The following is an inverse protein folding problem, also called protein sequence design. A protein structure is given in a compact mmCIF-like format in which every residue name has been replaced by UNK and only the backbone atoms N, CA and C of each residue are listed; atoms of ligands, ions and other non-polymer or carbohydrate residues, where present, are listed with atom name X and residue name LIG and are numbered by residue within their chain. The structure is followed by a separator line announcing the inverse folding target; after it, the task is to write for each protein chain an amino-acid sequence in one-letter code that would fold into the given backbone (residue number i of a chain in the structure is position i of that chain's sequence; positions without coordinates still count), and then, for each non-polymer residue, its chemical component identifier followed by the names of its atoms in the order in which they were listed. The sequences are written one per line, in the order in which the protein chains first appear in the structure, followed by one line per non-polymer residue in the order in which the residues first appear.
data_IF_087405101567
#
_entry.id   IF_087405101567
#
_cell.length_a   1.000
_cell.length_b   1.000
_cell.length_c   1.000
_cell.angle_alpha   90.00
_cell.angle_beta   90.00
_cell.angle_gamma   90.00
#
_symmetry.space_group_name_H-M   'P 1'
#
loop_
_entity.id
_entity.type
_entity.pdbx_description
1 polymer ?
#
# COMPACT_ATOMS: atom_id res chain seq x y z
N UNK A 1 -41.17 -2.76 36.69
CA UNK A 1 -41.07 -3.92 35.79
C UNK A 1 -39.72 -3.56 35.76
N UNK A 2 -38.95 -4.60 36.78
CA UNK A 2 -36.88 -4.36 37.08
C UNK A 2 -36.24 -4.78 35.96
N UNK A 3 -35.56 -4.19 34.68
CA UNK A 3 -35.45 -5.04 33.35
C UNK A 3 -34.21 -5.85 34.12
N UNK A 4 -34.16 -7.29 33.70
CA UNK A 4 -33.00 -7.91 34.52
C UNK A 4 -31.64 -7.59 34.13
N UNK A 5 -30.97 -7.50 35.01
CA UNK A 5 -29.69 -6.62 34.73
C UNK A 5 -28.50 -7.45 33.89
N UNK A 6 -28.90 -8.92 33.85
CA UNK A 6 -28.08 -9.21 33.05
C UNK A 6 -28.79 -9.16 31.57
N UNK A 7 -29.74 -8.55 31.16
CA UNK A 7 -29.45 -8.86 29.76
C UNK A 7 -29.22 -6.97 29.59
N UNK A 8 -28.98 -6.25 30.29
CA UNK A 8 -28.63 -4.91 30.08
C UNK A 8 -27.40 -5.41 30.28
N UNK A 9 -26.42 -6.42 30.22
CA UNK A 9 -24.70 -6.29 30.00
C UNK A 9 -24.84 -7.10 29.13
N UNK A 10 -25.25 -7.65 28.36
CA UNK A 10 -25.50 -8.91 27.55
C UNK A 10 -25.24 -7.43 25.97
N UNK A 11 -26.80 -6.53 26.13
CA UNK A 11 -26.71 -5.64 25.36
C UNK A 11 -25.72 -4.67 24.97
N UNK A 12 -24.81 -4.24 26.58
CA UNK A 12 -23.93 -3.25 26.63
C UNK A 12 -22.99 -4.17 25.66
N UNK A 13 -22.16 -5.58 26.15
CA UNK A 13 -21.33 -6.48 25.31
C UNK A 13 -21.08 -6.64 23.95
N UNK A 14 -23.10 -6.86 23.50
CA UNK A 14 -22.51 -6.11 22.00
C UNK A 14 -22.57 -4.92 21.17
N UNK A 15 -22.76 -4.05 22.00
CA UNK A 15 -22.42 -2.66 21.70
C UNK A 15 -20.55 -2.19 21.47
N UNK A 16 -20.10 -3.09 22.24
CA UNK A 16 -18.71 -2.75 22.03
C UNK A 16 -18.16 -3.53 21.37
N UNK A 17 -18.13 -4.90 20.32
CA UNK A 17 -18.00 -5.78 19.40
C UNK A 17 -17.80 -4.93 17.78
N UNK A 18 -18.42 -3.99 17.82
CA UNK A 18 -18.15 -3.46 16.31
C UNK A 18 -16.96 -3.02 16.58
N UNK A 19 -15.69 -3.81 15.98
CA UNK A 19 -14.25 -3.33 15.34
C UNK A 19 -14.81 -2.76 14.34
N UNK A 20 -14.91 -1.65 14.10
CA UNK A 20 -15.15 -1.05 12.28
C UNK A 20 -13.89 -0.95 12.13
N UNK A 21 -13.49 -1.91 11.60
CA UNK A 21 -12.20 -2.25 10.85
C UNK A 21 -12.61 -1.37 9.75
N UNK A 22 -12.00 -0.07 9.44
CA UNK A 22 -12.44 1.00 8.11
C UNK A 22 -11.91 0.36 6.54
N UNK A 23 -13.29 0.12 5.85
CA UNK A 23 -13.26 -0.22 4.47
C UNK A 23 -12.51 0.92 3.76
N UNK A 24 -12.54 0.45 2.90
CA UNK A 24 -12.03 1.49 1.58
C UNK A 24 -13.40 2.43 1.27
N UNK A 25 -13.22 3.92 1.16
CA UNK A 25 -14.50 4.48 0.70
C UNK A 25 -14.50 4.09 -0.56
N UNK A 26 -13.66 4.07 -1.61
CA UNK A 26 -14.07 3.81 -3.01
C UNK A 26 -13.22 2.76 -3.63
N UNK A 27 -12.88 2.39 -4.72
CA UNK A 27 -12.31 1.28 -5.82
C UNK A 27 -11.50 0.32 -4.71
N UNK A 28 -11.07 -0.58 -5.54
CA UNK A 28 -10.72 -2.11 -5.14
C UNK A 28 -9.45 -2.38 -4.89
N UNK A 29 -9.24 -3.13 -4.11
CA UNK A 29 -7.20 -3.09 -3.50
C UNK A 29 -7.16 -5.13 -3.30
N UNK A 30 -6.11 -5.24 -4.57
CA UNK A 30 -5.61 -6.54 -4.18
C UNK A 30 -4.44 -6.57 -3.83
N UNK A 31 -4.37 -7.57 -2.80
CA UNK A 31 -3.15 -7.88 -1.86
C UNK A 31 -2.49 -9.16 -2.13
N UNK A 32 -1.04 -9.05 -2.62
CA UNK A 32 0.28 -10.11 -2.50
C UNK A 32 1.23 -9.90 -2.37
N UNK A 33 1.91 -10.72 -1.53
CA UNK A 33 3.32 -10.84 -1.20
C UNK A 33 4.14 -11.02 -1.92
N UNK A 34 5.61 -10.56 -2.61
CA UNK A 34 6.47 -10.76 -3.51
C UNK A 34 7.85 -11.16 -2.61
N UNK A 35 9.06 -12.15 -2.87
CA UNK A 35 9.93 -12.15 -2.33
C UNK A 35 10.73 -11.23 -2.70
N UNK A 36 11.33 -10.27 -1.79
CA UNK A 36 12.67 -9.80 -1.91
C UNK A 36 13.73 -9.97 -0.99
N UNK A 37 14.71 -10.43 -1.77
CA UNK A 37 15.97 -10.95 -0.72
C UNK A 37 15.98 -11.88 -0.06
N UNK A 38 15.95 -11.45 1.20
CA UNK A 38 15.82 -12.59 2.79
C UNK A 38 14.18 -11.92 3.21
N UNK A 39 13.53 -10.68 2.61
CA UNK A 39 12.18 -10.60 3.51
C UNK A 39 10.73 -10.87 2.50
N UNK A 40 9.79 -10.94 3.04
CA UNK A 40 8.62 -10.67 1.77
C UNK A 40 8.42 -9.49 1.89
N UNK A 41 7.65 -8.96 1.11
CA UNK A 41 7.37 -7.57 0.69
C UNK A 41 5.77 -7.59 0.75
N UNK A 42 4.96 -6.91 1.07
CA UNK A 42 3.63 -6.86 0.92
C UNK A 42 3.21 -5.94 -0.24
N UNK A 43 2.50 -6.22 -1.36
CA UNK A 43 2.20 -5.40 -2.61
C UNK A 43 1.02 -5.04 -2.43
N UNK A 44 0.00 -4.26 -2.83
CA UNK A 44 -1.28 -3.68 -2.65
C UNK A 44 -1.48 -3.06 -4.15
N UNK A 45 -2.45 -3.56 -5.02
CA UNK A 45 -2.47 -2.93 -6.10
C UNK A 45 -4.45 -2.26 -6.10
N UNK A 46 -4.24 -1.04 -6.11
CA UNK A 46 -5.39 -0.02 -6.07
C UNK A 46 -5.92 0.17 -7.32
N UNK A 47 -7.39 -0.17 -7.68
CA UNK A 47 -7.50 0.39 -8.77
C UNK A 47 -8.75 1.30 -8.84
N UNK A 48 -8.69 2.64 -8.76
CA UNK A 48 -9.05 3.90 -8.80
C UNK A 48 -10.74 3.85 -9.20
N UNK A 49 -10.88 2.73 -10.26
CA UNK A 49 -11.73 3.05 -11.02
C UNK A 49 -12.08 1.83 -11.30
N UNK A 50 -13.29 1.63 -12.06
CA UNK A 50 -13.92 -0.28 -12.56
C UNK A 50 -13.65 -0.10 -14.09
N UNK A 51 -12.02 0.55 -14.44
CA UNK A 51 -12.12 1.06 -15.77
C UNK A 51 -11.36 0.12 -16.36
N UNK A 52 -11.11 -0.99 -17.13
CA UNK A 52 -10.71 -1.98 -17.78
C UNK A 52 -9.12 -1.20 -18.12
N UNK A 53 -7.76 -1.72 -17.50
CA UNK A 53 -6.50 -1.95 -17.91
C UNK A 53 -6.56 -2.18 -19.54
N UNK A 54 -5.99 -0.84 -19.70
CA UNK A 54 -6.00 -0.30 -21.52
C UNK A 54 -4.72 0.63 -21.55
N UNK A 55 -3.83 0.89 -22.48
CA UNK A 55 -3.04 1.48 -22.65
C UNK A 55 -3.25 3.11 -22.41
N UNK A 56 -4.54 3.48 -21.75
CA UNK A 56 -4.66 4.94 -21.36
C UNK A 56 -4.05 4.73 -19.96
N UNK A 57 -4.38 3.85 -19.22
CA UNK A 57 -4.32 3.00 -17.89
C UNK A 57 -2.60 3.82 -17.75
N UNK A 58 -2.73 4.95 -16.33
CA UNK A 58 -1.82 5.52 -15.60
C UNK A 58 -1.54 4.82 -14.29
N UNK A 59 -0.23 4.08 -14.63
CA UNK A 59 0.44 3.63 -13.45
C UNK A 59 1.35 4.24 -12.62
N UNK A 60 0.88 4.16 -11.09
CA UNK A 60 1.39 4.62 -10.28
C UNK A 60 2.05 3.72 -9.20
N UNK A 61 3.46 4.07 -8.97
CA UNK A 61 4.58 3.51 -8.28
C UNK A 61 4.71 3.82 -7.64
N UNK A 62 4.52 3.31 -6.09
CA UNK A 62 4.46 4.17 -4.64
C UNK A 62 5.15 3.31 -3.50
N UNK A 63 6.41 3.80 -3.10
CA UNK A 63 6.96 3.35 -1.55
C UNK A 63 6.30 3.64 -0.52
N UNK A 64 6.89 3.01 0.47
CA UNK A 64 5.82 3.42 1.87
C UNK A 64 4.14 2.67 1.87
N UNK A 65 3.79 1.57 1.03
CA UNK A 65 2.83 1.31 0.63
C UNK A 65 1.82 0.97 1.81
N UNK A 66 2.36 0.86 2.75
CA UNK A 66 1.23 0.47 3.85
C UNK A 66 1.01 1.51 4.64
N UNK A 67 1.42 2.86 4.28
CA UNK A 67 0.93 3.71 4.85
C UNK A 67 -0.69 4.43 4.08
N UNK A 68 -0.97 3.59 2.94
CA UNK A 68 -1.75 4.73 1.67
C UNK A 68 -3.64 4.82 1.59
N UNK A 69 -3.69 3.83 2.52
CA UNK A 69 -5.22 3.21 2.73
C UNK A 69 -5.95 2.84 3.43
N UNK A 70 -5.53 1.92 4.25
CA UNK A 70 -6.11 1.40 5.60
C UNK A 70 -5.00 1.38 6.74
N UNK A 71 -5.87 2.72 7.84
CA UNK A 71 -5.21 2.27 9.49
C UNK A 71 -4.53 0.67 9.58
N UNK A 72 -4.93 -0.20 9.88
CA UNK A 72 -4.65 -1.67 9.73
C UNK A 72 -3.41 -1.83 9.32
N UNK A 73 -2.94 -1.38 8.27
CA UNK A 73 -2.03 -1.38 7.75
C UNK A 73 -0.15 -1.01 8.22
N UNK A 74 -0.70 0.98 8.32
CA UNK A 74 -0.15 1.83 8.37
C UNK A 74 0.77 1.80 9.38
N UNK A 75 1.50 2.63 9.80
CA UNK A 75 2.47 2.63 11.11
C UNK A 75 1.82 3.93 11.70
N UNK A 76 1.39 3.55 12.96
CA UNK A 76 0.70 4.12 14.35
C UNK A 76 -0.84 4.68 13.94
N UNK A 77 -1.31 4.01 12.91
CA UNK A 77 -2.98 4.02 12.92
C UNK A 77 -3.12 5.53 11.95
N UNK A 78 -1.77 5.77 11.05
CA UNK A 78 -2.03 7.33 10.55
C UNK A 78 -1.87 6.89 9.20
N UNK A 79 -2.60 6.70 8.29
CA UNK A 79 -2.96 6.51 6.86
C UNK A 79 -3.30 8.23 6.07
N UNK A 80 -2.70 7.83 5.01
CA UNK A 80 -3.36 8.76 4.25
C UNK A 80 -4.29 8.67 3.39
N UNK A 81 -4.79 7.86 3.79
CA UNK A 81 -6.53 7.73 2.83
C UNK A 81 -6.35 8.14 1.57
N UNK A 82 -6.00 7.65 0.43
CA UNK A 82 -6.10 8.10 -0.62
C UNK A 82 -7.31 7.69 -1.38
N UNK A 83 -7.56 6.73 -0.96
CA UNK A 83 -8.91 6.08 -1.55
C UNK A 83 -10.04 7.60 -1.18
N UNK A 84 -10.05 8.03 -0.28
CA UNK A 84 -10.87 9.15 0.10
C UNK A 84 -10.71 10.29 -0.66
N UNK A 85 -9.52 10.33 -1.34
CA UNK A 85 -9.32 11.44 -2.61
C UNK A 85 -9.58 11.23 -3.90
N UNK A 86 -9.42 9.63 -3.92
CA UNK A 86 -10.53 9.75 -5.12
C UNK A 86 -11.66 9.44 -5.21
N UNK A 87 -12.55 8.68 -4.27
CA UNK A 87 -13.52 9.40 -4.04
C UNK A 87 -14.43 11.13 -3.63
N UNK A 88 -13.58 11.61 -3.65
CA UNK A 88 -13.62 13.08 -4.06
C UNK A 88 -14.06 13.62 -5.37
N UNK A 89 -12.58 13.42 -5.83
CA UNK A 89 -13.06 13.55 -7.43
C UNK A 89 -14.26 12.61 -8.29
N UNK A 90 -14.45 11.64 -7.87
CA UNK A 90 -15.71 10.76 -8.05
C UNK A 90 -16.85 11.43 -8.01
N UNK A 91 -16.96 11.95 -6.75
CA UNK A 91 -18.10 13.18 -6.66
C UNK A 91 -18.16 14.46 -7.36
N UNK A 92 -16.98 15.14 -7.54
CA UNK A 92 -16.57 16.12 -8.83
C UNK A 92 -16.67 15.17 -10.00
N UNK A 93 -17.56 14.25 -10.54
CA UNK A 93 -17.48 13.83 -11.87
C UNK A 93 -15.89 13.60 -12.81
N UNK A 94 -14.77 13.56 -11.57
CA UNK A 94 -13.99 13.13 -12.44
C UNK A 94 -13.03 12.04 -12.31
N UNK A 95 -13.43 10.38 -13.05
CA UNK A 95 -13.06 9.18 -13.39
C UNK A 95 -11.61 9.48 -13.32
N UNK A 96 -10.66 8.82 -12.77
CA UNK A 96 -9.31 8.64 -13.08
C UNK A 96 -9.03 7.10 -13.71
N UNK A 97 -8.33 6.95 -14.89
CA UNK A 97 -7.87 5.37 -15.08
C UNK A 97 -6.79 5.15 -14.37
N UNK A 98 -6.89 4.53 -13.34
CA UNK A 98 -4.96 5.10 -12.47
C UNK A 98 -5.42 3.47 -11.56
N UNK A 99 -3.89 2.99 -11.96
CA UNK A 99 -4.02 2.23 -11.31
C UNK A 99 -2.49 2.59 -10.55
N UNK A 100 -2.51 1.97 -9.06
CA UNK A 100 -1.39 2.55 -7.98
C UNK A 100 -1.04 1.04 -7.42
N UNK A 101 0.51 1.03 -7.93
CA UNK A 101 1.07 0.15 -7.02
C UNK A 101 1.81 0.31 -5.55
N UNK A 102 1.28 -0.42 -4.95
CA UNK A 102 2.23 0.44 -3.32
C UNK A 102 2.79 -0.95 -2.64
N UNK A 103 3.84 -0.55 -3.15
CA UNK A 103 5.13 -1.05 -1.99
C UNK A 103 5.34 -1.36 -0.43
N UNK A 104 4.71 -2.10 0.01
CA UNK A 104 4.84 -2.31 1.62
C UNK A 104 6.59 -1.85 1.79
N UNK A 105 7.14 -1.34 2.99
CA UNK A 105 8.48 -1.14 2.99
C UNK A 105 8.77 -2.49 4.15
N UNK A 106 10.13 -2.73 3.76
CA UNK A 106 10.63 -3.90 4.46
C UNK A 106 10.73 -3.62 6.31
N UNK A 107 10.15 -2.67 6.81
CA UNK A 107 10.27 -2.28 8.23
C UNK A 107 9.62 -3.51 9.02
N UNK A 108 8.85 -4.28 8.76
CA UNK A 108 8.22 -4.92 9.39
C UNK A 108 9.24 -6.58 9.56
N UNK A 109 10.03 -7.19 10.36
CA UNK A 109 10.28 -8.77 10.74
C UNK A 109 10.18 -8.86 12.28
N UNK A 110 9.43 -9.48 12.34
CA UNK A 110 9.47 -9.60 13.99
C UNK A 110 9.34 -8.19 14.72
N UNK A 111 8.54 -7.46 14.65
CA UNK A 111 9.10 -5.94 15.51
C UNK A 111 10.04 -5.37 15.49
N UNK A 112 11.04 -5.53 14.54
CA UNK A 112 12.47 -5.02 14.94
C UNK A 112 12.89 -4.25 13.55
N UNK A 113 12.74 -3.04 13.42
CA UNK A 113 13.72 -2.22 12.48
C UNK A 113 15.08 -2.47 11.28
N UNK A 114 15.21 -3.00 10.77
CA UNK A 114 15.81 -3.27 9.91
C UNK A 114 16.06 -2.08 8.74
N UNK A 115 17.14 -1.42 9.07
CA UNK A 115 18.27 -0.66 8.10
C UNK A 115 17.24 0.33 7.05
N UNK A 116 16.84 1.72 7.28
CA UNK A 116 16.15 1.84 6.10
C UNK A 116 16.39 2.73 4.37
N UNK A 117 17.68 2.18 4.25
CA UNK A 117 18.90 2.21 3.34
C UNK A 117 18.43 1.31 2.51
N UNK A 118 17.59 -0.01 2.88
CA UNK A 118 17.80 -1.54 1.56
C UNK A 118 15.78 -0.79 0.89
N UNK A 119 15.47 0.40 1.39
CA UNK A 119 13.99 0.43 1.21
C UNK A 119 13.88 0.78 -0.39
N UNK A 120 14.55 1.35 -1.31
CA UNK A 120 14.75 1.57 -2.75
C UNK A 120 14.79 1.00 -3.23
N UNK A 121 16.45 0.89 -3.49
CA UNK A 121 17.34 -0.22 -4.26
C UNK A 121 16.94 -1.40 -5.14
N UNK A 122 16.10 -2.48 -4.62
CA UNK A 122 15.62 -3.86 -4.70
C UNK A 122 14.61 -3.90 -5.92
N UNK A 123 13.82 -2.90 -5.02
CA UNK A 123 12.47 -2.98 -5.96
C UNK A 123 12.10 -1.93 -6.79
N UNK A 124 13.24 -0.62 -6.90
CA UNK A 124 13.34 0.45 -8.27
C UNK A 124 13.00 -0.52 -9.38
N UNK A 125 12.46 0.40 -10.42
CA UNK A 125 12.51 0.22 -11.82
C UNK A 125 14.05 -0.09 -12.36
N UNK A 126 14.61 -1.00 -12.78
CA UNK A 126 16.27 -1.09 -12.89
C UNK A 126 16.76 -0.19 -14.07
N UNK A 127 15.36 -0.58 -15.09
CA UNK A 127 15.61 -0.06 -16.20
C UNK A 127 15.46 1.47 -16.36
N UNK A 128 14.75 2.25 -15.04
CA UNK A 128 14.77 3.51 -15.11
C UNK A 128 15.55 4.33 -14.37
N UNK A 129 17.02 3.65 -14.14
CA UNK A 129 17.96 4.19 -13.91
C UNK A 129 19.00 4.64 -15.05
N UNK A 130 18.67 4.30 -16.08
CA UNK A 130 18.97 4.58 -17.28
C UNK A 130 18.77 6.18 -17.89
N UNK A 131 17.74 6.54 -17.78
CA UNK A 131 16.86 7.98 -17.81
C UNK A 131 17.22 8.29 -16.92
N UNK A 132 17.97 8.54 -15.69
CA UNK A 132 18.49 9.41 -15.13
C UNK A 132 19.58 10.36 -15.44
N UNK A 133 19.75 11.62 -15.21
CA UNK A 133 21.14 12.97 -15.17
C UNK A 133 22.07 11.67 -14.07
N UNK A 134 23.21 12.48 -15.02
CA UNK A 134 24.37 11.64 -14.45
C UNK A 134 24.32 12.03 -13.02
N UNK A 135 24.76 11.57 -12.18
CA UNK A 135 24.51 11.95 -10.92
C UNK A 135 25.14 10.68 -9.72
N UNK A 136 25.39 11.51 -8.20
CA UNK A 136 25.72 10.62 -7.60
C UNK A 136 25.04 9.62 -7.29
N UNK A 137 23.56 9.68 -7.23
CA UNK A 137 22.74 8.92 -7.17
C UNK A 137 22.80 8.23 -8.07
N UNK A 138 22.28 8.20 -9.31
CA UNK A 138 23.04 7.34 -10.54
C UNK A 138 23.68 6.08 -9.92
N UNK A 139 25.06 6.63 -9.98
CA UNK A 139 26.02 5.70 -9.60
C UNK A 139 25.92 4.84 -8.61
N UNK A 140 25.49 5.23 -7.06
CA UNK A 140 24.65 4.54 -6.00
C UNK A 140 23.85 3.84 -6.62
N UNK A 141 22.88 3.67 -7.52
CA UNK A 141 22.08 2.72 -8.34
C UNK A 141 22.40 1.58 -8.89
N UNK A 142 23.42 1.90 -9.86
CA UNK A 142 23.92 1.12 -10.80
C UNK A 142 24.55 -0.19 -10.47
N UNK A 143 24.74 -0.05 -9.18
CA UNK A 143 25.08 -2.02 -8.63
C UNK A 143 23.82 -2.39 -8.90
N UNK A 144 22.64 -1.94 -8.66
CA UNK A 144 21.38 -2.61 -8.75
C UNK A 144 20.69 -2.72 -9.79
N UNK A 145 21.30 -2.29 -10.95
CA UNK A 145 20.92 -2.66 -12.63
C UNK A 145 21.02 -4.07 -13.18
N UNK A 146 22.54 -4.64 -12.34
CA UNK A 146 23.40 -5.61 -13.04
C UNK A 146 22.93 -6.42 -12.29
N UNK A 147 21.81 -7.33 -11.37
CA UNK A 147 21.29 -8.14 -11.09
C UNK A 147 19.94 -8.87 -11.83
N UNK A 148 20.15 -8.63 -12.99
CA UNK A 148 19.55 -9.09 -14.09
C UNK A 148 20.21 -9.69 -14.69
N UNK A 149 20.59 -11.08 -14.61
CA UNK A 149 21.37 -12.29 -15.46
C UNK A 149 21.13 -13.38 -14.08
N UNK A 150 20.75 -14.42 -14.50
CA UNK A 150 20.62 -15.71 -13.98
C UNK A 150 18.51 -15.53 -12.64
N UNK A 151 17.94 -16.00 -13.09
CA UNK A 151 16.65 -17.09 -13.08
C UNK A 151 15.48 -16.52 -13.71
N UNK A 152 14.88 -16.66 -14.78
CA UNK A 152 13.97 -17.28 -14.93
C UNK A 152 13.84 -19.24 -15.43
#
# INVERSE_FOLDING_TARGET
MLMNKSIAIIFLTFMFTNNLNAELATGELEEFFIKSGKHDRKVQIFYASDYPINEDTTFIIMNDGEELFLEKDSWRGRTWRIDKSFQELEKQGMSLNVVIVAISSAKRFKGRFFDDTRRYTELFPKEAVEYFEESPKKEYMRPYQRKIILNF
#
